data_IF_304198727936
#
_entry.id   IF_304198727936
#
_cell.length_a   1.000
_cell.length_b   1.000
_cell.length_c   1.000
_cell.angle_alpha   90.00
_cell.angle_beta   90.00
_cell.angle_gamma   90.00
#
_symmetry.space_group_name_H-M   'P 1'
#
loop_
_entity.id
_entity.type
_entity.pdbx_description
1 polymer ?
#
# COMPACT_ATOMS: atom_id res chain seq x y z
N UNK A 1 11.99 -13.48 -5.99
CA UNK A 1 10.91 -12.45 -5.58
C UNK A 1 11.76 -10.90 -5.19
N UNK A 2 10.42 -9.65 -6.37
CA UNK A 2 11.07 -8.50 -6.53
C UNK A 2 9.76 -7.40 -6.26
N UNK A 3 9.85 -6.28 -6.50
CA UNK A 3 8.60 -5.61 -6.56
C UNK A 3 8.09 -5.77 -7.57
N UNK A 4 6.46 -5.74 -7.45
CA UNK A 4 5.43 -6.03 -8.47
C UNK A 4 3.98 -4.50 -8.32
N UNK A 5 3.94 -4.42 -9.88
CA UNK A 5 2.94 -3.32 -10.19
C UNK A 5 1.74 -3.61 -9.28
N UNK A 6 0.86 -3.21 -8.49
CA UNK A 6 -0.47 -3.70 -8.13
C UNK A 6 -1.66 -2.64 -8.41
N UNK A 7 -2.82 -2.88 -8.54
CA UNK A 7 -4.22 -1.92 -8.52
C UNK A 7 -4.87 -2.29 -7.60
N UNK A 8 -5.51 -1.38 -6.84
CA UNK A 8 -5.99 -1.41 -5.50
C UNK A 8 -7.33 -1.45 -5.59
N UNK A 9 -7.79 -2.77 -5.08
CA UNK A 9 -9.33 -3.25 -5.04
C UNK A 9 -10.20 -3.17 -4.23
N UNK A 10 -9.69 -3.15 -3.05
CA UNK A 10 -10.71 -2.80 -1.73
C UNK A 10 -9.02 -2.03 -0.86
N UNK A 11 -9.76 -0.94 0.18
CA UNK A 11 -9.35 -0.65 1.23
C UNK A 11 -9.59 -0.89 2.67
N UNK A 12 -11.24 -1.47 2.72
CA UNK A 12 -11.54 -2.06 3.75
C UNK A 12 -10.11 -2.76 4.95
N UNK A 13 -9.90 -2.08 5.77
CA UNK A 13 -8.91 -2.38 7.17
C UNK A 13 -9.85 -2.58 8.67
N UNK A 14 -9.85 -3.47 8.56
CA UNK A 14 -10.42 -3.67 10.20
C UNK A 14 -9.29 -3.58 11.42
N UNK A 15 -8.25 -2.97 11.22
CA UNK A 15 -7.27 -3.03 12.05
C UNK A 15 -6.64 -1.48 12.23
N UNK A 16 -7.14 -0.66 11.48
CA UNK A 16 -6.29 0.73 10.93
C UNK A 16 -5.02 0.39 10.70
N UNK A 17 -4.58 0.07 10.43
CA UNK A 17 -2.92 -0.33 10.00
C UNK A 17 -2.54 -0.08 8.60
N UNK A 18 -3.38 0.18 7.70
CA UNK A 18 -3.11 0.37 6.39
C UNK A 18 -3.48 -0.42 5.41
N UNK A 19 -3.98 -1.49 5.66
CA UNK A 19 -3.92 -2.67 4.85
C UNK A 19 -4.91 -2.31 3.46
N UNK A 20 -4.45 -2.88 2.37
CA UNK A 20 -4.98 -2.91 1.39
C UNK A 20 -5.22 -4.46 0.62
N UNK A 21 -6.50 -4.74 -0.13
CA UNK A 21 -6.65 -5.77 -1.11
C UNK A 21 -5.86 -5.13 -2.33
N UNK A 22 -5.40 -5.85 -3.14
CA UNK A 22 -4.40 -5.18 -4.55
C UNK A 22 -4.85 -6.64 -5.57
N UNK A 23 -4.95 -6.45 -6.84
CA UNK A 23 -4.84 -6.89 -7.73
C UNK A 23 -3.71 -7.09 -8.30
N UNK A 24 -2.35 -8.40 -8.70
CA UNK A 24 -1.48 -8.38 -9.17
C UNK A 24 -1.77 -9.16 -10.55
N UNK A 25 -1.49 -8.47 -11.53
CA UNK A 25 -1.70 -8.71 -13.14
C UNK A 25 -0.12 -9.86 -13.18
N UNK A 26 0.99 -9.96 -12.66
CA UNK A 26 1.84 -10.38 -13.19
C UNK A 26 2.36 -11.92 -12.08
N UNK A 27 0.93 -11.79 -11.26
CA UNK A 27 0.74 -13.33 -10.58
C UNK A 27 -0.44 -13.65 -10.71
N UNK A 28 -1.02 -13.22 -11.78
CA UNK A 28 -2.63 -14.05 -12.30
C UNK A 28 -2.14 -15.34 -13.24
N UNK A 29 -2.83 -16.44 -12.42
CA UNK A 29 -2.95 -17.85 -14.07
C UNK A 29 -3.71 -17.01 -14.85
N UNK A 30 -3.07 -17.43 -16.26
CA UNK A 30 -3.86 -16.80 -17.42
C UNK A 30 -4.19 -18.39 -17.61
N UNK A 31 -5.58 -18.79 -16.94
CA UNK A 31 -6.55 -19.98 -17.87
C UNK A 31 -6.74 -19.41 -19.17
N UNK A 32 -6.73 -20.19 -19.63
CA UNK A 32 -7.26 -19.67 -20.95
C UNK A 32 -8.49 -19.41 -21.50
N UNK A 33 -8.66 -18.17 -22.64
CA UNK A 33 -9.98 -17.73 -22.81
C UNK A 33 -11.27 -18.09 -22.75
N UNK A 34 -12.10 -18.16 -22.33
CA UNK A 34 -13.60 -18.35 -22.73
C UNK A 34 -14.58 -18.34 -21.43
N UNK A 35 -14.07 -17.77 -19.94
CA UNK A 35 -14.99 -17.63 -19.16
C UNK A 35 -15.18 -16.15 -18.45
N UNK A 36 -16.21 -15.72 -18.56
CA UNK A 36 -15.78 -14.17 -17.88
C UNK A 36 -16.34 -13.95 -16.10
N UNK A 37 -15.49 -15.02 -15.42
CA UNK A 37 -15.66 -15.24 -14.26
C UNK A 37 -13.93 -16.03 -13.86
N UNK A 38 -12.65 -15.03 -14.11
CA UNK A 38 -11.48 -15.35 -14.07
C UNK A 38 -11.95 -15.02 -12.45
N UNK A 39 -11.84 -15.05 -11.79
CA UNK A 39 -11.57 -14.69 -10.05
C UNK A 39 -10.44 -14.03 -10.00
N UNK A 40 -10.49 -13.18 -10.05
CA UNK A 40 -9.44 -11.89 -9.56
C UNK A 40 -8.73 -12.27 -8.54
N UNK A 41 -7.33 -12.55 -8.55
CA UNK A 41 -6.93 -12.98 -7.49
C UNK A 41 -6.15 -11.85 -6.76
N UNK A 42 -7.35 -11.77 -5.01
CA UNK A 42 -7.05 -10.81 -4.70
C UNK A 42 -5.97 -10.76 -3.76
N UNK A 43 -4.68 -10.06 -3.46
CA UNK A 43 -3.48 -10.38 -2.80
C UNK A 43 -4.02 -9.27 -1.27
N UNK A 44 -3.53 -9.44 -0.13
CA UNK A 44 -3.76 -8.82 0.88
C UNK A 44 -2.52 -8.34 1.20
N UNK A 45 -2.04 -6.78 1.65
CA UNK A 45 -1.33 -6.59 1.49
C UNK A 45 -1.18 -5.05 2.80
N UNK A 46 0.28 -4.62 3.66
CA UNK A 46 0.17 -4.44 4.56
C UNK A 46 1.27 -3.22 4.33
N UNK A 47 0.87 -1.57 4.69
CA UNK A 47 1.64 -0.15 4.91
C UNK A 47 2.51 -0.97 5.48
N UNK A 48 4.24 -0.44 4.69
CA UNK A 48 5.41 -0.42 4.74
C UNK A 48 5.88 0.83 4.87
N UNK A 49 5.75 1.51 6.09
CA UNK A 49 5.97 3.18 6.13
C UNK A 49 7.19 3.15 5.58
N UNK A 50 8.07 4.00 5.30
CA UNK A 50 9.58 4.26 5.12
C UNK A 50 9.97 5.48 6.54
N UNK A 51 9.61 5.59 7.39
CA UNK A 51 9.94 6.09 8.49
C UNK A 51 9.02 6.03 9.45
N UNK A 52 8.61 4.92 10.12
CA UNK A 52 8.14 4.06 11.14
C UNK A 52 8.72 3.39 11.67
N UNK A 53 8.61 3.71 13.02
CA UNK A 53 9.66 2.81 14.56
C UNK A 53 8.79 2.80 15.52
N UNK A 54 9.15 1.51 16.70
CA UNK A 54 8.74 1.80 17.62
C UNK A 54 9.82 1.20 19.04
N UNK A 55 9.71 2.37 20.08
CA UNK A 55 10.33 1.38 20.95
C UNK A 55 10.57 0.19 20.98
N UNK A 56 11.66 -0.47 21.30
CA UNK A 56 11.90 -2.30 21.74
C UNK A 56 11.16 -2.38 22.87
N UNK A 57 10.11 -3.41 23.02
CA UNK A 57 9.57 -3.77 24.16
C UNK A 57 10.87 -4.09 25.44
N UNK A 58 11.81 -4.34 25.05
CA UNK A 58 12.89 -4.92 25.92
C UNK A 58 13.18 -3.74 26.91
N UNK A 59 12.82 -2.62 26.08
CA UNK A 59 14.03 -1.38 26.68
C UNK A 59 12.21 -0.48 27.49
N UNK A 60 11.15 -1.05 27.47
CA UNK A 60 10.02 -1.04 28.41
C UNK A 60 9.91 -1.55 29.63
N UNK A 61 10.47 -0.58 30.65
CA UNK A 61 10.39 -0.75 32.30
C UNK A 61 8.98 -0.77 32.93
N UNK A 62 8.96 -1.90 33.84
CA UNK A 62 7.30 -1.77 35.10
C UNK A 62 7.03 -0.44 35.13
N UNK A 63 8.19 0.42 35.58
CA UNK A 63 7.68 1.43 36.30
C UNK A 63 7.01 2.34 35.46
N UNK A 64 5.77 2.47 35.95
CA UNK A 64 4.70 2.86 34.75
C UNK A 64 4.01 4.36 34.53
N UNK A 65 5.59 5.22 34.39
CA UNK A 65 5.72 6.13 33.74
C UNK A 65 5.52 6.25 31.88
N UNK A 66 4.81 7.42 31.50
CA UNK A 66 4.88 7.57 29.52
C UNK A 66 5.61 7.36 29.71
N UNK A 67 7.24 7.71 29.70
CA UNK A 67 8.54 7.49 29.26
C UNK A 67 9.24 6.26 29.41
N UNK A 68 8.66 5.09 30.20
CA UNK A 68 8.80 3.30 29.97
C UNK A 68 8.21 2.69 29.11
N UNK A 69 7.22 3.18 28.61
CA UNK A 69 6.40 2.30 27.79
C UNK A 69 6.86 2.40 26.67
N UNK A 70 6.01 1.02 25.81
CA UNK A 70 6.08 1.33 24.06
C UNK A 70 5.44 2.29 23.79
N UNK A 71 6.14 3.21 22.23
CA UNK A 71 5.94 4.02 21.93
C UNK A 71 6.15 3.80 20.63
N UNK A 72 5.15 3.57 19.32
CA UNK A 72 5.43 4.06 18.48
C UNK A 72 5.02 5.09 17.59
N UNK A 73 5.81 5.33 16.53
CA UNK A 73 5.97 6.99 15.99
C UNK A 73 6.07 6.45 14.20
N UNK A 74 5.87 7.28 13.37
CA UNK A 74 6.29 7.32 12.22
C UNK A 74 5.25 8.18 10.98
N UNK A 75 5.58 8.06 9.80
CA UNK A 75 5.02 8.77 8.85
C UNK A 75 3.52 7.94 8.35
N UNK A 76 2.83 8.18 8.57
CA UNK A 76 1.02 7.96 8.21
C UNK A 76 0.72 8.25 6.69
N UNK A 77 0.48 7.94 5.76
CA UNK A 77 -0.01 8.15 4.56
C UNK A 77 -1.13 7.64 4.47
N UNK A 78 -2.48 8.61 4.23
CA UNK A 78 -3.77 8.07 3.69
C UNK A 78 -3.63 7.06 2.80
N UNK A 79 -4.47 5.30 3.33
CA UNK A 79 -4.17 4.63 2.01
C UNK A 79 -4.84 5.31 0.64
N UNK A 80 -4.21 4.96 0.09
CA UNK A 80 -4.80 5.04 -1.51
C UNK A 80 -6.30 4.14 -1.99
N UNK A 81 -6.94 5.25 -2.81
CA UNK A 81 -8.42 5.24 -3.25
C UNK A 81 -8.26 4.02 -4.28
N UNK A 82 -9.49 3.06 -4.20
CA UNK A 82 -9.87 1.97 -5.32
C UNK A 82 -9.34 2.48 -6.61
N UNK A 83 -8.61 1.64 -7.45
CA UNK A 83 -7.65 1.54 -8.82
C UNK A 83 -6.89 2.24 -9.18
N UNK A 84 -6.25 2.70 -7.64
CA UNK A 84 -4.90 3.22 -7.82
C UNK A 84 -4.03 2.09 -8.06
N UNK A 85 -3.01 2.77 -8.77
CA UNK A 85 -1.50 1.51 -8.90
C UNK A 85 -0.75 1.93 -7.71
N UNK A 86 -0.27 0.90 -7.37
CA UNK A 86 0.99 0.70 -5.95
C UNK A 86 2.03 -0.30 -6.31
N UNK A 87 2.86 -0.14 -5.71
CA UNK A 87 3.86 -0.68 -5.65
C UNK A 87 4.19 -1.86 -4.51
N UNK A 88 3.81 -2.96 -4.67
CA UNK A 88 4.22 -4.16 -3.52
C UNK A 88 5.29 -4.99 -3.93
N UNK A 89 5.77 -5.64 -2.43
CA UNK A 89 6.69 -6.73 -2.27
C UNK A 89 6.09 -7.93 -1.18
N UNK A 90 6.70 -8.88 -1.60
CA UNK A 90 6.46 -9.60 -0.74
C UNK A 90 7.50 -10.44 -0.05
N UNK A 91 7.66 -10.47 1.29
CA UNK A 91 8.78 -10.65 2.63
C UNK A 91 9.08 -12.41 2.38
N UNK A 92 10.48 -12.67 2.38
CA UNK A 92 10.88 -14.29 2.02
C UNK A 92 10.24 -15.09 1.08
N UNK A 93 9.46 -14.23 -0.05
CA UNK A 93 9.10 -14.78 -1.37
C UNK A 93 7.63 -15.55 -0.63
N UNK A 94 6.75 -15.29 0.42
CA UNK A 94 5.50 -15.37 0.73
C UNK A 94 4.49 -13.87 0.46
N UNK A 95 3.62 -14.86 -0.60
CA UNK A 95 2.30 -14.19 -0.87
C UNK A 95 2.10 -13.64 0.01
N UNK A 96 1.62 -14.15 1.51
CA UNK A 96 1.30 -13.52 2.46
C UNK A 96 1.64 -12.81 3.79
N UNK A 97 2.93 -12.06 3.29
CA UNK A 97 3.96 -11.30 3.80
C UNK A 97 3.92 -10.31 3.04
N UNK A 98 2.95 -9.88 2.13
CA UNK A 98 3.09 -8.41 1.37
C UNK A 98 3.20 -7.59 2.11
N UNK A 99 3.97 -6.45 1.05
CA UNK A 99 3.56 -4.98 1.77
C UNK A 99 3.82 -3.51 0.63
N UNK A 100 2.96 -2.93 0.67
CA UNK A 100 3.07 -1.57 -0.02
C UNK A 100 4.18 -0.68 0.40
N UNK A 101 4.34 -0.21 -0.33
CA UNK A 101 5.60 0.77 -0.46
C UNK A 101 5.26 2.04 -0.78
N UNK A 102 4.63 2.52 -1.77
CA UNK A 102 4.11 3.55 -2.39
C UNK A 102 3.24 3.28 -3.35
N UNK A 103 2.46 4.73 -3.93
CA UNK A 103 1.77 5.01 -4.73
C UNK A 103 2.47 5.09 -6.01
N UNK A 104 1.91 4.55 -7.42
CA UNK A 104 2.62 5.13 -8.96
C UNK A 104 2.05 6.52 -9.12
N UNK A 105 2.07 7.63 -9.03
CA UNK A 105 1.77 8.47 -10.00
C UNK A 105 0.79 8.64 -11.32
N UNK A 106 0.13 8.34 -11.57
CA UNK A 106 -0.83 8.38 -12.90
C UNK A 106 -0.09 9.54 -13.72
N UNK A 107 0.62 9.13 -15.13
CA UNK A 107 0.85 10.54 -15.69
C UNK A 107 -0.22 11.48 -16.52
N UNK A 108 -0.42 12.37 -16.69
CA UNK A 108 -0.75 13.25 -16.99
C UNK A 108 -2.21 13.57 -15.72
N UNK A 109 -1.83 13.50 -14.53
CA UNK A 109 -3.14 14.00 -13.69
C UNK A 109 -2.58 15.75 -13.98
N UNK A 110 -3.88 16.15 -13.81
CA UNK A 110 -3.82 17.64 -14.03
C UNK A 110 -3.14 18.96 -13.60
N UNK A 111 -2.73 18.40 -12.03
CA UNK A 111 -2.12 19.22 -11.10
C UNK A 111 -1.29 18.16 -10.16
N UNK A 112 -0.12 18.31 -10.25
CA UNK A 112 0.59 17.46 -8.91
C UNK A 112 2.07 18.08 -7.87
N UNK A 113 2.05 18.14 -7.01
CA UNK A 113 3.08 18.74 -6.25
C UNK A 113 4.25 17.72 -6.42
N UNK A 114 5.83 18.26 -7.08
CA UNK A 114 5.72 19.70 -6.66
C UNK A 114 6.28 20.51 -8.51
N UNK A 115 5.49 20.80 -9.22
CA UNK A 115 4.93 21.33 -10.43
C UNK A 115 3.92 22.04 -10.91
N UNK A 116 4.01 23.14 -11.10
CA UNK A 116 3.20 24.18 -11.25
C UNK A 116 1.59 23.46 -10.57
N UNK A 117 1.27 24.36 -9.68
CA UNK A 117 -0.20 24.40 -8.48
C UNK A 117 -1.08 24.50 -9.39
N UNK A 118 -1.10 25.31 -10.50
CA UNK A 118 -2.85 25.54 -11.52
C UNK A 118 -2.53 25.78 -12.99
N UNK A 119 -3.57 25.28 -13.75
CA UNK A 119 -3.47 26.23 -14.98
C UNK A 119 -5.21 25.63 -15.26
N UNK A 120 -6.08 26.71 -15.97
CA UNK A 120 -7.46 26.94 -16.66
C UNK A 120 -7.27 25.72 -17.44
N UNK A 121 -6.51 25.00 -17.51
CA UNK A 121 -6.47 23.81 -18.81
C UNK A 121 -6.45 22.84 -18.71
N UNK A 122 -8.08 22.20 -18.37
CA UNK A 122 -7.80 20.43 -18.59
C UNK A 122 -7.78 19.85 -19.73
N UNK A 123 -7.00 18.76 -19.59
CA UNK A 123 -6.47 17.98 -20.85
C UNK A 123 -7.84 17.15 -21.46
N UNK A 124 -8.23 17.53 -22.70
CA UNK A 124 -9.47 17.35 -23.42
C UNK A 124 -9.33 15.55 -23.24
N UNK A 125 -10.00 14.48 -23.53
CA UNK A 125 -9.61 13.30 -24.10
C UNK A 125 -9.85 13.14 -25.51
#
# INVERSE_FOLDING_TARGET
>A
MGVYLATVTNTADVNFSGRLDVQIPALQKTDDASDRSVEKTTYTVRYCSPFAGQTPARDANSNGGFESTQKAYGFWAVPPDIGTQVLVMFANGNVNEGFWIGCVPDMQINHMVPGLASSEKSIEQ
#
